data_IF_096905571706
#
_entry.id   IF_096905571706
#
_cell.length_a   1.000
_cell.length_b   1.000
_cell.length_c   1.000
_cell.angle_alpha   90.00
_cell.angle_beta   90.00
_cell.angle_gamma   90.00
#
_symmetry.space_group_name_H-M   'P 1'
#
loop_
_entity.id
_entity.type
_entity.pdbx_description
1 polymer ?
#
# COMPACT_ATOMS: atom_id res chain seq x y z
N UNK A 1 0.46 -17.35 -23.27
CA UNK A 1 1.49 -17.08 -22.59
C UNK A 1 2.50 -17.54 -21.85
N UNK A 2 3.38 -17.96 -21.94
CA UNK A 2 4.43 -18.34 -21.32
C UNK A 2 4.59 -17.76 -20.12
N UNK A 3 4.42 -18.65 -18.58
CA UNK A 3 4.10 -18.23 -17.70
C UNK A 3 5.57 -18.17 -17.16
N UNK A 4 6.28 -16.48 -17.28
CA UNK A 4 7.62 -16.30 -16.30
C UNK A 4 7.44 -17.16 -15.28
N UNK A 5 8.94 -17.43 -15.02
CA UNK A 5 9.15 -18.74 -13.39
C UNK A 5 9.14 -17.32 -12.57
N UNK A 6 8.73 -16.89 -11.35
CA UNK A 6 9.34 -16.14 -10.35
C UNK A 6 10.55 -15.86 -10.00
N UNK A 7 11.42 -15.57 -10.35
CA UNK A 7 13.34 -15.81 -9.93
C UNK A 7 13.31 -15.08 -8.36
N UNK A 8 12.27 -14.42 -8.07
CA UNK A 8 12.49 -13.69 -6.06
C UNK A 8 11.71 -13.17 -5.67
N UNK A 9 11.70 -13.46 -4.06
CA UNK A 9 10.49 -12.76 -3.64
C UNK A 9 10.84 -11.79 -2.82
N UNK A 10 9.62 -10.85 -2.25
CA UNK A 10 9.83 -10.08 -1.36
C UNK A 10 9.11 -10.49 -0.16
N UNK A 11 9.41 -10.54 0.50
CA UNK A 11 9.22 -10.63 2.17
C UNK A 11 9.07 -9.30 2.82
N UNK A 12 7.80 -8.67 3.51
CA UNK A 12 8.27 -7.31 3.85
C UNK A 12 6.92 -7.35 5.16
N UNK A 13 6.77 -6.67 6.17
CA UNK A 13 6.41 -6.20 7.06
C UNK A 13 6.20 -4.82 6.74
N UNK A 14 4.61 -3.50 7.21
CA UNK A 14 4.31 -2.47 6.94
C UNK A 14 4.57 -1.24 7.93
N UNK A 15 5.79 -0.58 7.90
CA UNK A 15 5.84 0.56 9.04
C UNK A 15 4.56 1.08 9.14
N UNK A 16 4.88 2.26 10.43
CA UNK A 16 4.26 3.08 10.89
C UNK A 16 3.65 4.16 9.56
N UNK A 17 4.40 4.01 8.59
CA UNK A 17 4.96 4.98 7.23
C UNK A 17 4.18 4.70 6.10
N UNK A 18 3.47 3.96 6.52
CA UNK A 18 2.35 2.75 5.47
C UNK A 18 3.87 2.20 3.85
N UNK A 19 5.01 2.29 4.75
CA UNK A 19 6.29 1.81 3.47
C UNK A 19 6.44 0.11 3.67
N UNK A 20 6.71 -0.02 2.83
CA UNK A 20 7.02 -2.18 3.14
C UNK A 20 8.17 -2.05 3.25
N UNK A 21 8.95 -2.28 4.61
CA UNK A 21 10.46 -3.06 4.52
C UNK A 21 10.63 -4.52 4.61
N UNK A 22 11.69 -4.84 4.46
CA UNK A 22 11.62 -6.49 4.01
C UNK A 22 12.82 -6.56 3.20
N UNK A 23 12.87 -8.17 3.35
CA UNK A 23 14.02 -8.34 2.33
C UNK A 23 13.31 -9.12 0.83
N UNK A 24 14.43 -9.03 -0.55
CA UNK A 24 14.24 -9.88 -1.37
C UNK A 24 15.42 -11.04 -1.17
N UNK A 25 14.07 -12.22 -1.40
CA UNK A 25 14.74 -13.58 -1.12
C UNK A 25 14.89 -14.52 -2.33
N UNK A 26 15.98 -15.34 -3.03
CA UNK A 26 15.85 -16.27 -3.97
C UNK A 26 14.60 -17.39 -3.90
N UNK A 27 14.28 -17.80 -4.75
CA UNK A 27 12.94 -18.09 -4.96
C UNK A 27 13.20 -19.90 -3.78
N UNK A 28 14.33 -20.56 -4.10
CA UNK A 28 14.74 -21.36 -3.67
C UNK A 28 14.87 -21.76 -1.82
N UNK A 29 14.73 -19.87 -1.44
CA UNK A 29 14.13 -20.20 -0.02
C UNK A 29 13.15 -19.81 0.19
N UNK A 30 12.09 -19.89 -0.23
CA UNK A 30 10.55 -19.35 -0.14
C UNK A 30 10.14 -20.27 1.22
N UNK A 31 10.56 -21.45 1.54
CA UNK A 31 10.16 -21.91 2.69
C UNK A 31 10.01 -21.61 4.21
N UNK A 32 11.47 -20.75 3.87
CA UNK A 32 12.26 -20.14 4.91
C UNK A 32 10.86 -18.73 5.38
N UNK A 33 10.21 -18.20 4.23
CA UNK A 33 9.64 -17.19 4.50
C UNK A 33 8.05 -18.15 5.13
N UNK A 34 7.72 -18.85 3.95
CA UNK A 34 6.61 -19.76 4.77
C UNK A 34 6.31 -20.45 6.02
N UNK A 35 7.21 -20.67 6.51
CA UNK A 35 7.77 -21.62 7.52
C UNK A 35 7.79 -19.90 9.20
N UNK A 36 8.13 -19.25 8.88
CA UNK A 36 8.17 -17.96 9.89
C UNK A 36 9.06 -17.87 10.12
N UNK A 37 10.59 -18.41 9.50
CA UNK A 37 11.74 -18.50 9.98
C UNK A 37 12.30 -16.91 9.68
N UNK A 38 11.91 -16.53 8.87
CA UNK A 38 12.40 -14.82 8.84
C UNK A 38 12.53 -13.87 10.10
N UNK A 39 13.39 -13.73 9.78
CA UNK A 39 13.25 -12.43 11.51
C UNK A 39 14.00 -11.02 10.81
N UNK A 40 13.75 -9.73 11.57
CA UNK A 40 13.81 -8.38 11.45
C UNK A 40 13.94 -8.29 12.48
N UNK A 41 14.65 -6.90 12.63
CA UNK A 41 14.61 -5.81 14.01
C UNK A 41 13.33 -4.99 14.47
N UNK A 42 12.70 -5.55 15.40
CA UNK A 42 11.77 -4.91 16.14
C UNK A 42 11.81 -3.92 15.75
N UNK A 43 12.45 -2.85 15.44
CA UNK A 43 12.45 -1.65 15.51
C UNK A 43 12.23 -1.09 14.06
N UNK A 44 12.33 -2.35 13.13
CA UNK A 44 12.27 -1.68 11.33
C UNK A 44 10.88 -0.95 11.38
N UNK A 45 9.23 -1.53 12.18
CA UNK A 45 7.98 -0.39 11.91
C UNK A 45 8.09 0.37 12.60
N UNK A 46 8.89 1.30 13.19
CA UNK A 46 9.00 2.76 13.79
C UNK A 46 9.78 3.46 13.48
N UNK A 47 10.67 3.58 12.14
CA UNK A 47 11.36 4.03 11.97
C UNK A 47 10.99 5.23 10.88
N UNK A 48 11.68 6.63 10.67
CA UNK A 48 11.49 7.23 10.17
C UNK A 48 10.83 7.21 8.53
N UNK A 49 10.47 8.22 7.28
CA UNK A 49 10.18 7.97 5.97
C UNK A 49 11.39 7.84 5.76
N UNK A 50 12.66 8.13 6.08
CA UNK A 50 13.91 7.59 5.11
C UNK A 50 14.37 6.24 5.99
N UNK A 51 13.69 6.03 6.89
CA UNK A 51 13.97 4.24 7.26
C UNK A 51 15.44 4.94 8.32
N UNK A 52 15.30 5.77 8.83
CA UNK A 52 16.73 6.00 9.90
C UNK A 52 16.07 5.86 11.24
N UNK A 53 16.67 6.04 12.47
CA UNK A 53 16.19 5.01 13.64
C UNK A 53 15.66 6.40 14.13
N UNK A 54 14.32 6.75 14.94
CA UNK A 54 13.39 8.20 15.88
C UNK A 54 14.75 7.51 16.89
N UNK A 55 15.27 8.93 17.41
CA UNK A 55 15.92 9.16 18.39
C UNK A 55 14.88 8.89 19.78
N UNK A 56 15.37 8.16 20.96
CA UNK A 56 14.32 7.44 21.93
C UNK A 56 13.16 6.17 21.39
N UNK A 57 13.30 5.98 20.75
CA UNK A 57 13.19 4.73 20.00
C UNK A 57 13.83 3.05 21.06
N UNK A 58 12.79 3.10 21.96
CA UNK A 58 13.00 1.76 22.82
C UNK A 58 13.59 0.91 22.42
N UNK A 59 13.04 0.07 21.04
CA UNK A 59 13.20 -1.06 20.52
C UNK A 59 14.63 -0.92 20.12
N UNK A 60 15.47 0.27 19.73
CA UNK A 60 16.69 0.34 19.18
C UNK A 60 17.59 0.70 20.67
N UNK A 61 17.40 1.36 21.41
CA UNK A 61 18.47 1.87 22.47
C UNK A 61 18.08 1.12 23.42
N UNK A 62 17.09 0.83 23.94
CA UNK A 62 16.85 0.24 24.97
C UNK A 62 17.36 -1.36 25.09
N UNK A 63 16.54 -1.93 23.78
CA UNK A 63 16.29 -3.38 23.81
C UNK A 63 17.46 -3.91 22.95
N UNK A 64 18.28 -3.77 22.45
CA UNK A 64 19.55 -3.78 21.78
C UNK A 64 19.04 -4.20 20.56
N UNK A 65 17.91 -3.79 20.11
CA UNK A 65 17.24 -3.98 18.04
C UNK A 65 17.15 -5.75 17.97
N UNK A 66 16.59 -5.83 18.84
CA UNK A 66 15.88 -7.64 19.12
C UNK A 66 15.34 -8.08 17.84
N UNK A 67 15.57 -8.81 17.26
CA UNK A 67 14.93 -9.56 16.10
C UNK A 67 13.14 -10.09 16.51
N UNK A 68 12.17 -9.77 15.94
CA UNK A 68 11.27 -10.35 15.87
C UNK A 68 11.35 -12.01 14.78
N UNK A 69 9.97 -12.50 14.92
CA UNK A 69 9.69 -13.30 14.25
C UNK A 69 8.68 -12.68 13.07
N UNK A 70 8.91 -12.73 11.66
CA UNK A 70 8.26 -12.38 10.51
C UNK A 70 7.54 -13.76 9.96
N UNK A 71 5.96 -13.02 10.12
CA UNK A 71 5.48 -14.65 9.77
C UNK A 71 4.18 -14.11 8.72
N UNK A 72 3.91 -14.84 7.42
CA UNK A 72 3.14 -14.34 7.02
C UNK A 72 1.36 -14.12 7.25
N UNK A 73 1.33 -12.97 6.50
CA UNK A 73 -0.54 -12.45 7.15
C UNK A 73 -1.44 -13.23 6.21
N UNK A 74 -1.25 -14.35 5.75
CA UNK A 74 -2.30 -15.26 5.31
C UNK A 74 -2.62 -14.29 4.27
N UNK A 75 -2.37 -13.22 3.74
CA UNK A 75 -2.68 -12.60 2.17
C UNK A 75 -2.44 -13.34 1.08
N UNK A 76 -1.81 -14.74 0.77
CA UNK A 76 -0.99 -15.65 0.09
C UNK A 76 0.22 -14.59 -0.55
N UNK A 77 0.54 -15.09 -2.11
CA UNK A 77 1.83 -14.27 -2.74
C UNK A 77 1.31 -13.37 -3.91
N UNK A 78 1.28 -12.59 -3.73
CA UNK A 78 1.47 -11.30 -4.61
C UNK A 78 2.38 -11.04 -5.64
N UNK A 79 1.99 -11.12 -6.95
CA UNK A 79 2.79 -11.39 -8.32
C UNK A 79 2.87 -9.51 -8.27
N UNK A 80 4.23 -9.47 -8.27
CA UNK A 80 4.56 -7.56 -8.66
C UNK A 80 5.36 -8.09 -10.37
N UNK A 81 4.45 -7.20 -11.23
CA UNK A 81 4.87 -7.67 -12.29
C UNK A 81 5.67 -6.39 -13.46
N UNK A 82 5.73 -5.20 -12.31
CA UNK A 82 6.12 -3.55 -12.85
C UNK A 82 7.32 -3.70 -12.83
N UNK A 83 8.43 -4.87 -12.21
CA UNK A 83 9.92 -5.04 -12.39
C UNK A 83 10.65 -5.58 -13.49
N UNK A 84 11.78 -5.83 -13.82
CA UNK A 84 12.38 -6.17 -14.92
C UNK A 84 12.40 -7.83 -15.17
N UNK A 85 11.96 -8.57 -13.81
CA UNK A 85 11.87 -9.78 -14.08
C UNK A 85 10.74 -10.05 -12.93
N UNK A 86 10.02 -11.01 -13.37
CA UNK A 86 8.88 -11.30 -12.23
C UNK A 86 9.23 -11.90 -10.91
N UNK A 87 8.70 -10.81 -10.16
CA UNK A 87 8.91 -11.72 -8.64
C UNK A 87 7.44 -11.31 -8.28
N UNK A 88 7.73 -11.57 -6.87
CA UNK A 88 6.03 -11.86 -5.82
C UNK A 88 6.48 -11.19 -4.40
N UNK A 89 5.74 -10.99 -3.84
CA UNK A 89 5.51 -10.43 -2.41
C UNK A 89 4.55 -11.20 -2.09
N UNK A 90 5.24 -11.64 -0.26
CA UNK A 90 4.52 -12.35 0.53
C UNK A 90 4.70 -11.27 1.84
N UNK A 91 3.69 -10.79 1.90
CA UNK A 91 3.48 -9.42 3.15
C UNK A 91 3.26 -10.54 4.78
N UNK A 92 4.36 -9.69 5.35
CA UNK A 92 4.11 -10.75 6.69
C UNK A 92 4.09 -9.64 7.88
N UNK A 93 3.60 -10.36 9.39
CA UNK A 93 3.86 -8.94 10.42
C UNK A 93 4.17 -9.60 11.24
N UNK A 94 5.03 -8.77 12.27
CA UNK A 94 5.91 -9.47 13.55
C UNK A 94 5.47 -9.60 14.86
N UNK A 95 5.69 -10.43 15.00
CA UNK A 95 5.72 -11.11 16.85
C UNK A 95 7.31 -11.09 17.61
N UNK A 96 6.93 -10.93 18.92
CA UNK A 96 7.99 -10.62 19.62
C UNK A 96 8.09 -12.39 19.93
N UNK A 97 9.52 -12.76 20.79
CA UNK A 97 9.80 -13.98 21.32
C UNK A 97 8.33 -14.50 21.73
N UNK A 98 8.22 -15.93 21.84
CA UNK A 98 7.38 -16.95 22.53
C UNK A 98 5.98 -17.11 21.52
N UNK A 99 6.07 -16.39 20.10
CA UNK A 99 5.44 -16.29 19.21
C UNK A 99 3.85 -14.54 20.03
N UNK A 100 4.58 -13.81 20.95
CA UNK A 100 3.45 -13.34 21.08
C UNK A 100 3.47 -11.50 20.14
N UNK A 101 1.91 -11.47 19.90
CA UNK A 101 2.03 -10.19 18.90
C UNK A 101 2.84 -8.83 19.41
N UNK A 102 3.40 -8.50 18.42
CA UNK A 102 4.27 -7.14 18.20
C UNK A 102 3.21 -6.01 18.13
N UNK A 103 2.62 -5.85 19.15
CA UNK A 103 1.46 -4.16 18.72
C UNK A 103 1.92 -2.86 18.31
N UNK A 104 3.52 -2.79 18.33
CA UNK A 104 4.13 -1.59 17.66
C UNK A 104 3.87 -1.93 15.77
N UNK A 105 3.45 -3.17 15.43
CA UNK A 105 3.23 -3.66 14.11
C UNK A 105 2.01 -2.85 13.99
N UNK A 106 1.69 -2.00 12.97
CA UNK A 106 0.56 -1.31 12.76
C UNK A 106 -0.83 -2.13 12.43
N UNK A 107 -0.42 -3.82 11.77
CA UNK A 107 -1.25 -4.68 11.55
C UNK A 107 -1.62 -5.56 12.58
N UNK A 108 -0.83 -5.58 13.82
CA UNK A 108 -0.98 -6.06 14.98
C UNK A 108 -1.81 -5.86 15.76
N UNK A 109 -1.62 -3.98 15.58
CA UNK A 109 -2.68 -3.39 16.37
C UNK A 109 -4.02 -3.34 15.96
N UNK A 110 -3.84 -2.91 14.47
CA UNK A 110 -5.62 -3.27 13.54
C UNK A 110 -6.01 -4.35 14.10
N UNK A 111 -5.59 -5.13 14.12
CA UNK A 111 -6.05 -7.03 14.37
C UNK A 111 -6.81 -6.95 15.64
N UNK A 112 -6.00 -6.56 17.16
CA UNK A 112 -6.48 -6.00 18.38
C UNK A 112 -7.79 -5.50 18.62
N UNK A 113 -7.58 -3.88 17.35
CA UNK A 113 -9.21 -3.66 17.18
C UNK A 113 -10.23 -4.50 17.19
N UNK A 114 -9.94 -4.88 15.80
CA UNK A 114 -11.36 -5.98 14.93
C UNK A 114 -11.41 -6.83 15.97
N UNK A 115 -10.71 -7.37 16.80
CA UNK A 115 -11.02 -8.67 17.75
C UNK A 115 -12.29 -7.72 19.09
N UNK A 116 -11.80 -6.84 19.35
CA UNK A 116 -12.67 -5.94 20.35
C UNK A 116 -13.90 -5.92 19.53
N UNK A 117 -14.03 -5.38 18.43
CA UNK A 117 -15.55 -5.06 17.73
C UNK A 117 -16.34 -6.45 17.44
N UNK A 118 -15.38 -7.69 17.17
CA UNK A 118 -16.19 -9.34 17.16
C UNK A 118 -16.64 -9.71 18.60
N UNK A 119 -16.01 -9.37 19.46
CA UNK A 119 -16.06 -9.51 20.73
C UNK A 119 -17.49 -9.12 21.70
N UNK A 120 -17.85 -7.86 20.75
CA UNK A 120 -19.16 -7.20 21.24
C UNK A 120 -20.26 -7.26 20.11
N UNK A 121 -19.74 -8.55 18.95
CA UNK A 121 -20.98 -9.36 18.21
C UNK A 121 -21.35 -7.78 16.96
N UNK A 122 -20.08 -6.66 17.13
CA UNK A 122 -20.20 -6.00 15.85
C UNK A 122 -18.98 -6.46 14.63
N UNK A 123 -19.46 -5.83 13.54
CA UNK A 123 -18.42 -5.88 12.36
C UNK A 123 -18.58 -4.41 11.12
N UNK A 124 -17.10 -4.30 11.58
CA UNK A 124 -16.65 -3.25 10.85
C UNK A 124 -16.40 -3.53 9.30
N UNK A 125 -17.55 -2.76 8.85
CA UNK A 125 -17.29 -2.26 6.98
C UNK A 125 -16.41 -1.22 6.80
N UNK A 126 -15.71 -1.47 6.04
CA UNK A 126 -14.47 -0.46 5.67
C UNK A 126 -14.35 -0.59 3.85
N UNK A 127 -13.57 0.80 2.91
CA UNK A 127 -13.53 1.26 2.00
C UNK A 127 -12.78 2.22 2.40
N UNK A 128 -11.49 2.62 1.14
CA UNK A 128 -10.56 3.00 1.39
C UNK A 128 -10.53 3.88 -0.55
N UNK A 129 -10.36 5.77 -0.14
CA UNK A 129 -9.94 6.47 -1.66
C UNK A 129 -8.41 6.80 -1.16
N UNK A 130 -7.67 7.09 -2.65
CA UNK A 130 -6.40 7.22 -2.14
C UNK A 130 -5.85 8.04 -3.42
N UNK A 131 -6.15 9.57 -2.76
CA UNK A 131 -5.62 10.52 -4.08
C UNK A 131 -3.86 10.80 -3.63
N UNK A 132 -3.34 10.50 -5.50
CA UNK A 132 -2.35 10.63 -5.40
C UNK A 132 -1.81 11.30 -7.02
N UNK A 133 -0.36 12.61 -6.91
CA UNK A 133 -0.47 12.55 -8.17
C UNK A 133 1.00 11.92 -8.58
N UNK A 134 0.22 11.84 -10.14
CA UNK A 134 1.10 11.60 -11.23
C UNK A 134 2.55 13.03 -11.36
N UNK A 135 3.71 12.69 -11.77
CA UNK A 135 4.71 13.83 -11.50
C UNK A 135 5.68 12.95 -12.57
N UNK A 136 6.52 14.23 -13.10
CA UNK A 136 7.81 13.85 -13.66
C UNK A 136 8.60 13.54 -13.19
N UNK A 137 9.07 12.16 -13.81
CA UNK A 137 10.35 11.59 -13.16
C UNK A 137 11.52 12.09 -13.39
N UNK A 138 11.50 12.78 -14.38
CA UNK A 138 13.14 13.59 -14.92
C UNK A 138 13.83 14.73 -14.39
N UNK A 139 12.21 15.54 -13.26
CA UNK A 139 12.81 16.51 -12.75
C UNK A 139 13.13 16.52 -11.67
N UNK A 140 13.92 17.58 -11.43
CA UNK A 140 14.61 17.77 -9.75
C UNK A 140 13.46 18.04 -8.42
N UNK A 141 12.75 18.52 -8.91
CA UNK A 141 11.37 19.19 -8.00
C UNK A 141 9.94 17.94 -8.23
N UNK A 142 8.84 17.78 -7.37
CA UNK A 142 7.67 17.70 -8.16
C UNK A 142 7.11 18.89 -9.35
N UNK A 143 6.68 18.01 -10.17
CA UNK A 143 5.88 19.04 -11.47
C UNK A 143 5.03 18.16 -11.83
N UNK A 144 4.07 18.66 -12.79
CA UNK A 144 3.23 17.84 -13.28
C UNK A 144 3.92 17.35 -14.60
N UNK A 145 3.05 15.84 -14.50
CA UNK A 145 3.38 14.90 -15.70
C UNK A 145 3.32 15.68 -17.27
N UNK A 146 4.09 14.35 -17.93
CA UNK A 146 3.99 15.44 -19.28
C UNK A 146 2.93 14.11 -20.19
N UNK A 147 1.62 14.57 -20.42
CA UNK A 147 0.73 13.67 -20.97
C UNK A 147 1.46 12.48 -22.28
N UNK A 148 1.18 11.60 -21.97
CA UNK A 148 1.71 10.47 -23.02
C UNK A 148 1.11 10.76 -24.41
N UNK A 149 -0.20 11.22 -24.34
CA UNK A 149 -1.13 11.20 -25.67
C UNK A 149 -0.40 12.91 -26.31
N UNK A 150 -0.39 13.79 -25.68
CA UNK A 150 0.11 15.21 -26.50
C UNK A 150 1.02 15.77 -26.49
N UNK A 151 1.96 15.00 -25.54
CA UNK A 151 3.64 15.04 -25.41
C UNK A 151 3.44 16.53 -24.89
N UNK A 152 2.70 16.96 -24.43
CA UNK A 152 2.85 18.27 -23.19
C UNK A 152 2.85 18.20 -21.77
N UNK A 153 3.39 18.50 -21.15
CA UNK A 153 3.14 19.33 -19.61
C UNK A 153 1.74 19.46 -19.52
N UNK A 154 1.06 19.20 -18.34
CA UNK A 154 -0.20 19.58 -17.82
C UNK A 154 0.03 20.71 -17.08
N UNK A 155 -0.60 21.74 -17.14
CA UNK A 155 -0.78 23.09 -17.04
C UNK A 155 -1.90 23.38 -16.23
N UNK A 156 -2.72 23.46 -17.00
CA UNK A 156 -4.42 23.18 -15.93
C UNK A 156 -5.04 22.02 -14.71
N UNK A 157 -5.89 22.27 -13.95
CA UNK A 157 -6.53 21.46 -13.40
C UNK A 157 -7.69 21.03 -14.51
N UNK A 158 -8.56 20.06 -14.09
CA UNK A 158 -9.22 19.80 -14.62
C UNK A 158 -10.09 18.45 -14.06
N UNK A 159 -10.72 18.87 -12.57
CA UNK A 159 -11.73 17.79 -11.44
C UNK A 159 -12.66 17.47 -12.45
N UNK A 160 -12.70 16.05 -12.29
CA UNK A 160 -13.78 15.00 -12.94
C UNK A 160 -13.61 14.50 -14.06
N UNK A 161 -12.61 15.58 -15.03
CA UNK A 161 -12.30 15.40 -16.47
C UNK A 161 -11.81 14.10 -17.03
N UNK A 162 -12.69 13.43 -17.88
CA UNK A 162 -12.77 12.31 -18.53
C UNK A 162 -11.24 11.91 -19.58
N UNK A 163 -11.00 13.61 -19.85
CA UNK A 163 -9.75 13.48 -21.40
C UNK A 163 -8.89 13.83 -20.27
N UNK A 164 -8.67 13.76 -19.39
CA UNK A 164 -7.53 13.66 -18.59
C UNK A 164 -6.86 12.37 -18.45
N UNK A 165 -8.16 11.33 -17.64
CA UNK A 165 -7.81 10.23 -17.36
C UNK A 165 -7.26 9.37 -19.00
N UNK A 166 -8.04 9.89 -19.75
CA UNK A 166 -7.41 9.45 -21.45
C UNK A 166 -6.23 9.56 -21.71
N UNK A 167 -5.71 10.73 -21.51
CA UNK A 167 -4.45 11.20 -21.64
C UNK A 167 -3.43 9.94 -20.75
N UNK A 168 -3.81 9.43 -19.92
CA UNK A 168 -3.03 8.50 -19.15
C UNK A 168 -3.59 7.33 -18.88
N UNK A 169 -4.23 7.02 -20.17
CA UNK A 169 -5.08 5.53 -20.41
C UNK A 169 -4.58 4.61 -19.81
N UNK A 170 -3.26 4.08 -20.95
CA UNK A 170 -2.44 3.18 -20.85
C UNK A 170 -2.15 2.90 -18.96
N UNK A 171 -1.62 4.01 -18.45
CA UNK A 171 -1.14 3.79 -17.06
C UNK A 171 -2.46 3.45 -16.30
N UNK A 172 -3.53 3.99 -16.05
CA UNK A 172 -4.80 3.56 -16.08
C UNK A 172 -5.11 2.10 -16.38
N UNK A 173 -4.57 1.58 -17.56
CA UNK A 173 -5.53 -0.18 -18.00
C UNK A 173 -4.36 -0.78 -17.09
N UNK A 174 -3.04 -0.16 -17.36
CA UNK A 174 -2.25 -1.62 -16.35
C UNK A 174 -2.84 -1.37 -14.85
N UNK A 175 -2.62 -0.29 -14.15
CA UNK A 175 -3.30 -0.35 -12.62
C UNK A 175 -4.04 -0.93 -12.69
N UNK A 176 -5.02 -1.18 -13.02
CA UNK A 176 -6.53 -2.10 -13.38
C UNK A 176 -5.99 -3.21 -13.22
N UNK A 177 -5.51 -3.49 -14.44
CA UNK A 177 -5.10 -5.48 -14.48
C UNK A 177 -3.81 -5.80 -13.67
N UNK A 178 -3.16 -4.94 -13.02
CA UNK A 178 -2.26 -5.58 -11.54
C UNK A 178 -3.05 -5.17 -10.09
N UNK A 179 -4.42 -4.34 -10.51
CA UNK A 179 -5.41 -4.89 -9.19
C UNK A 179 -5.84 -5.58 -9.17
N UNK A 180 -6.67 -6.43 -10.55
CA UNK A 180 -7.06 -7.23 -10.65
C UNK A 180 -6.39 -8.90 -10.14
N UNK A 181 -4.75 -8.66 -10.83
CA UNK A 181 -3.72 -10.10 -10.37
C UNK A 181 -3.68 -9.94 -8.87
N UNK A 182 -3.99 -9.01 -8.25
CA UNK A 182 -3.62 -8.94 -6.66
C UNK A 182 -4.92 -9.12 -5.83
N UNK A 183 -6.09 -9.32 -6.90
CA UNK A 183 -7.27 -9.05 -5.96
C UNK A 183 -7.06 -8.23 -5.08
N UNK A 184 -7.04 -6.62 -5.66
CA UNK A 184 -6.94 -5.56 -5.19
C UNK A 184 -8.82 -4.89 -5.59
N UNK A 185 -10.01 -4.71 -4.94
CA UNK A 185 -10.98 -4.43 -5.12
C UNK A 185 -11.33 -2.76 -5.62
N UNK A 186 -10.03 -2.51 -6.47
CA UNK A 186 -9.90 -0.80 -7.35
C UNK A 186 -11.93 -1.17 -7.90
N UNK A 187 -11.79 0.44 -7.58
CA UNK A 187 -13.13 0.97 -8.67
C UNK A 187 -13.27 2.17 -9.48
N UNK A 188 -13.54 2.93 -9.16
CA UNK A 188 -13.45 4.21 -9.94
C UNK A 188 -12.34 4.96 -9.69
N UNK A 189 -12.00 5.21 -11.14
CA UNK A 189 -10.93 6.18 -11.13
C UNK A 189 -11.03 7.59 -11.10
N UNK A 190 -10.63 9.20 -11.07
CA UNK A 190 -11.23 10.35 -11.00
C UNK A 190 -10.26 10.93 -10.77
N UNK A 191 -10.18 12.03 -12.08
CA UNK A 191 -9.11 13.59 -11.94
C UNK A 191 -9.62 14.51 -10.97
N UNK A 192 -8.54 14.43 -10.26
CA UNK A 192 -8.69 15.96 -8.76
C UNK A 192 -8.65 16.98 -8.72
N UNK A 193 -8.38 17.44 -8.46
CA UNK A 193 -8.80 19.71 -8.11
C UNK A 193 -6.98 19.94 -8.49
N UNK A 194 -5.74 18.83 -8.25
CA UNK A 194 -4.02 19.28 -8.94
C UNK A 194 -4.45 18.60 -9.72
N UNK A 195 -3.44 19.36 -10.52
CA UNK A 195 -2.48 19.22 -12.04
C UNK A 195 -1.44 18.13 -12.15
N UNK A 196 -2.30 16.85 -12.34
CA UNK A 196 -2.12 15.50 -12.70
C UNK A 196 -2.36 14.94 -11.45
N UNK A 197 -3.44 15.23 -10.51
CA UNK A 197 -4.00 14.57 -9.45
C UNK A 197 -5.10 13.72 -9.94
N UNK A 198 -5.21 12.72 -9.23
CA UNK A 198 -6.01 11.60 -9.68
C UNK A 198 -6.51 10.61 -8.13
N UNK A 199 -7.78 9.87 -8.51
CA UNK A 199 -7.60 9.62 -7.15
C UNK A 199 -8.86 8.28 -7.64
N UNK A 200 -8.44 6.73 -7.19
CA UNK A 200 -8.88 5.80 -7.14
C UNK A 200 -9.56 4.73 -5.77
N UNK A 201 -10.91 4.78 -5.96
CA UNK A 201 -11.96 4.23 -5.22
C UNK A 201 -11.57 2.81 -4.62
N UNK A 202 -11.64 2.38 -3.32
CA UNK A 202 -11.96 0.64 -3.39
C UNK A 202 -12.86 0.79 -2.66
N UNK A 203 -13.67 -1.00 -3.02
CA UNK A 203 -14.66 -1.23 -2.61
C UNK A 203 -14.82 -1.81 -1.56
N UNK A 204 -16.26 -1.47 -0.41
CA UNK A 204 -16.05 -1.79 0.66
C UNK A 204 -15.93 -3.27 1.34
N UNK A 205 -15.64 -3.62 2.30
CA UNK A 205 -15.20 -4.94 2.79
C UNK A 205 -15.61 -5.38 4.13
N UNK A 206 -15.79 -5.98 4.51
CA UNK A 206 -16.20 -6.54 6.07
C UNK A 206 -15.06 -7.08 6.81
N UNK A 207 -13.50 -6.99 5.85
CA UNK A 207 -12.00 -7.15 6.36
C UNK A 207 -11.52 -6.17 6.69
N UNK A 208 -11.42 -5.27 7.57
CA UNK A 208 -10.76 -3.62 7.86
C UNK A 208 -9.04 -4.65 7.83
N UNK A 209 -8.47 -5.83 8.08
CA UNK A 209 -7.21 -6.30 7.92
C UNK A 209 -7.11 -6.36 6.55
N UNK A 210 -7.92 -6.94 5.95
CA UNK A 210 -8.27 -6.52 4.28
C UNK A 210 -7.90 -5.42 3.72
N UNK A 211 -8.64 -4.38 4.23
CA UNK A 211 -8.75 -2.92 3.43
C UNK A 211 -7.37 -2.59 4.12
N UNK A 212 -7.10 -2.38 4.65
CA UNK A 212 -5.59 -1.92 5.26
C UNK A 212 -4.50 -2.34 4.18
N UNK A 213 -4.76 -3.62 4.13
CA UNK A 213 -3.33 -4.75 3.13
C UNK A 213 -3.70 -3.36 1.61
N UNK A 214 -4.45 -3.99 1.41
CA UNK A 214 -5.31 -3.49 0.16
C UNK A 214 -4.64 -2.17 -0.04
N UNK A 215 -4.66 -1.03 0.92
CA UNK A 215 -4.43 0.64 0.56
C UNK A 215 -2.75 0.50 0.48
N UNK A 216 -2.10 -0.41 1.35
CA UNK A 216 -0.50 -0.19 1.25
C UNK A 216 -0.26 -0.94 -0.31
N UNK A 217 -0.66 -1.88 -0.49
CA UNK A 217 -0.40 -2.80 -1.69
C UNK A 217 -0.84 -1.60 -3.31
N UNK A 218 -1.96 -1.25 -2.56
CA UNK A 218 -2.29 -0.34 -3.77
C UNK A 218 -1.01 0.84 -4.27
N UNK A 219 -1.05 1.46 -2.87
CA UNK A 219 0.53 2.54 -3.01
C UNK A 219 1.45 2.05 -3.82
N UNK A 220 1.41 0.75 -3.59
CA UNK A 220 3.27 0.50 -4.33
C UNK A 220 2.87 -0.07 -5.47
N UNK A 221 1.98 -0.84 -5.95
CA UNK A 221 1.09 -0.95 -7.25
C UNK A 221 1.45 0.64 -8.13
N UNK A 222 0.81 1.33 -7.69
CA UNK A 222 0.70 2.57 -8.42
C UNK A 222 1.90 2.98 -8.54
N UNK A 223 2.95 3.20 -7.53
CA UNK A 223 4.05 3.77 -7.61
C UNK A 223 4.99 2.57 -8.58
N UNK A 224 4.48 0.89 -8.86
CA UNK A 224 5.35 0.68 -9.32
C UNK A 224 4.95 0.62 -10.76
N UNK A 225 3.84 0.36 -11.34
CA UNK A 225 3.23 0.83 -12.58
C UNK A 225 3.58 2.27 -13.16
N UNK A 226 3.29 3.32 -12.40
CA UNK A 226 3.78 4.78 -12.90
C UNK A 226 5.30 4.68 -13.37
N UNK A 227 6.24 3.76 -12.66
CA UNK A 227 7.59 3.61 -13.25
C UNK A 227 7.60 3.04 -14.69
N UNK A 228 6.80 2.00 -15.08
CA UNK A 228 6.60 0.56 -15.84
C UNK A 228 6.21 1.71 -17.15
N UNK A 229 5.52 3.06 -16.99
CA UNK A 229 4.92 3.60 -17.75
C UNK A 229 5.07 5.01 -17.75
N UNK A 230 6.64 5.03 -17.63
CA UNK A 230 7.87 6.34 -17.63
C UNK A 230 7.23 8.05 -16.29
N UNK A 231 6.19 7.07 -15.97
CA UNK A 231 5.55 8.43 -15.05
C UNK A 231 6.34 7.97 -13.25
N UNK A 232 6.13 9.13 -12.62
CA UNK A 232 6.30 9.24 -11.64
C UNK A 232 4.87 9.46 -10.50
N UNK A 233 4.70 8.33 -9.25
CA UNK A 233 3.57 8.88 -8.40
C UNK A 233 3.61 8.86 -7.37
N UNK A 234 3.37 9.63 -6.62
CA UNK A 234 3.44 10.40 -5.37
C UNK A 234 2.39 10.34 -4.49
N UNK A 235 2.19 9.66 -2.99
CA UNK A 235 1.03 9.84 -2.03
C UNK A 235 1.07 10.64 -1.20
N UNK A 236 2.38 11.57 -1.46
CA UNK A 236 2.80 13.01 -0.25
C UNK A 236 1.44 14.18 0.00
N UNK A 237 1.40 13.97 1.37
CA UNK A 237 0.17 14.40 1.68
C UNK A 237 -0.43 16.18 1.11
N UNK A 238 1.10 17.20 0.60
CA UNK A 238 0.91 18.12 0.48
C UNK A 238 1.66 18.33 -0.28
N UNK A 239 2.47 17.54 -1.94
CA UNK A 239 3.64 17.66 -2.80
C UNK A 239 3.98 19.31 -3.20
N UNK A 240 2.88 19.78 -3.63
CA UNK A 240 3.45 21.44 -4.11
C UNK A 240 2.21 22.42 -2.98
N UNK A 241 2.94 22.75 -2.55
CA UNK A 241 2.49 23.94 -1.64
C UNK A 241 1.71 24.93 -1.70
N UNK A 242 1.16 25.30 -2.89
CA UNK A 242 0.13 26.09 -3.56
C UNK A 242 -1.21 25.33 -4.07
N UNK A 243 -0.86 23.65 -4.73
CA UNK A 243 -2.24 23.18 -5.30
C UNK A 243 -2.78 22.36 -3.82
N UNK A 244 -3.66 21.44 -4.31
CA UNK A 244 -4.61 20.34 -3.59
C UNK A 244 -3.78 19.61 -2.77
N UNK A 245 -3.97 19.43 -1.71
CA UNK A 245 -3.40 18.13 -1.06
C UNK A 245 -4.04 16.60 -1.42
N UNK A 246 -2.90 15.57 -1.12
CA UNK A 246 -3.99 14.15 -1.59
C UNK A 246 -4.24 13.77 -0.50
N UNK A 247 -5.70 13.59 -0.30
CA UNK A 247 -6.46 12.78 0.79
C UNK A 247 -6.29 11.49 0.83
N UNK A 248 -6.59 10.48 1.75
CA UNK A 248 -6.89 9.81 2.10
C UNK A 248 -7.99 9.51 3.31
N UNK A 249 -8.92 9.07 2.27
CA UNK A 249 -10.17 9.22 2.98
C UNK A 249 -10.58 7.22 3.38
N UNK A 250 -11.34 7.47 4.61
CA UNK A 250 -11.62 5.83 5.43
C UNK A 250 -13.50 5.77 5.43
N UNK A 251 -14.30 5.29 4.60
CA UNK A 251 -15.87 5.15 4.69
C UNK A 251 -16.05 4.04 6.04
N UNK A 252 -16.28 4.22 6.91
CA UNK A 252 -16.52 3.57 7.63
C UNK A 252 -18.24 3.76 8.54
N UNK A 253 -18.22 2.00 8.10
CA UNK A 253 -19.90 1.41 8.99
C UNK A 253 -19.50 0.48 9.52
N UNK A 254 -20.41 0.21 10.86
CA UNK A 254 -20.54 -0.91 11.75
C UNK A 254 -22.05 -1.54 11.59
N UNK A 255 -21.79 -2.87 11.71
CA UNK A 255 -23.19 -3.36 11.07
C UNK A 255 -23.07 -4.73 12.50
N UNK A 256 -24.03 -4.82 13.05
CA UNK A 256 -24.68 -5.67 14.48
C UNK A 256 -24.80 -6.94 13.72
N UNK A 257 -25.18 -7.64 14.37
CA UNK A 257 -25.27 -9.50 14.80
C UNK A 257 -26.63 -9.63 13.52
N UNK A 258 -27.48 -9.03 13.57
CA UNK A 258 -28.84 -8.85 12.54
C UNK A 258 -28.59 -7.93 11.12
N UNK A 259 -27.28 -7.90 10.87
CA UNK A 259 -27.28 -7.11 9.99
C UNK A 259 -27.30 -5.49 9.36
N UNK A 260 -27.81 -5.32 11.10
CA UNK A 260 -28.00 -3.62 10.81
C UNK A 260 -26.92 -2.82 10.83
N UNK A 261 -26.39 -1.68 10.07
CA UNK A 261 -25.80 -0.47 9.98
C UNK A 261 -26.33 0.38 11.70
N UNK A 262 -25.08 0.35 12.68
CA UNK A 262 -25.18 0.64 13.80
C UNK A 262 -25.80 2.50 13.72
N UNK A 263 -25.55 3.03 12.56
CA UNK A 263 -25.24 4.84 12.56
C UNK A 263 -26.78 5.11 11.85
N UNK A 264 -27.41 4.12 11.67
CA UNK A 264 -28.62 4.40 10.49
C UNK A 264 -30.20 4.75 11.44
#
# INVERSE_FOLDING_TARGET
AEHEEITSLQAAVCDLNGILRGKRIPIEQVTKVLDGSIRMPLSIVGVDIWGEDIVGNEHVFANGDMDGHCIPTGRGVIPVNWTSRPSALIPLWMFEEGARPFLADPRQALARIVERYRVLGLRPVVATELEFYLVDPDAESAVPPISPYTGKRLDSDAILSIDELDDFGDFFWDVYEECRKQNLPADAALAENGVGQFEINMRHTSDPLKAADDAVLFKRLVKGVARKNRLSATFMAKPYGTRSGSGFHVHFNIIDEDDRNIFD
#
